data_IF_674182446632
#
_entry.id   IF_674182446632
#
_cell.length_a   1.000
_cell.length_b   1.000
_cell.length_c   1.000
_cell.angle_alpha   90.00
_cell.angle_beta   90.00
_cell.angle_gamma   90.00
#
_symmetry.space_group_name_H-M   'P 1'
#
loop_
_entity.id
_entity.type
_entity.pdbx_description
1 polymer ?
#
# COMPACT_ATOMS: atom_id res chain seq x y z
N UNK A 1 -12.03 5.76 3.40
CA UNK A 1 -11.65 6.66 2.17
C UNK A 1 -10.57 5.45 1.52
N UNK A 2 -10.38 6.32 0.13
CA UNK A 2 -9.05 5.36 -1.22
C UNK A 2 -8.19 6.34 -1.50
N UNK A 3 -7.15 5.57 -1.35
CA UNK A 3 -5.86 6.20 -1.16
C UNK A 3 -4.86 5.86 -2.84
N UNK A 4 -4.78 6.90 -3.78
CA UNK A 4 -4.03 6.54 -4.99
C UNK A 4 -2.37 6.89 -5.09
N UNK A 5 -1.66 6.39 -4.26
CA UNK A 5 -0.15 6.85 -4.64
C UNK A 5 0.65 6.53 -5.99
N UNK A 6 1.03 7.80 -6.64
CA UNK A 6 1.41 7.74 -7.95
C UNK A 6 2.00 9.47 -8.57
N UNK A 7 3.43 9.72 -8.98
CA UNK A 7 3.34 11.34 -8.82
C UNK A 7 3.03 11.73 -10.47
N UNK A 8 2.56 10.88 -11.36
CA UNK A 8 2.66 10.85 -12.71
C UNK A 8 1.23 11.33 -13.11
N UNK A 9 0.75 10.31 -13.33
CA UNK A 9 -0.98 9.71 -13.43
C UNK A 9 -1.77 10.85 -12.94
N UNK A 10 -3.37 10.88 -13.75
CA UNK A 10 -4.15 11.63 -12.92
C UNK A 10 -4.79 10.56 -12.01
N UNK A 11 -5.46 11.41 -10.97
CA UNK A 11 -6.03 11.11 -9.63
C UNK A 11 -7.53 10.48 -10.16
N UNK A 12 -8.00 9.32 -9.95
CA UNK A 12 -9.71 8.71 -10.04
C UNK A 12 -10.25 9.85 -9.37
N UNK A 13 -11.91 9.63 -9.74
CA UNK A 13 -12.65 10.22 -9.42
C UNK A 13 -12.97 10.02 -7.86
N UNK A 14 -13.05 10.41 -6.62
CA UNK A 14 -13.16 9.78 -5.55
C UNK A 14 -12.13 9.24 -4.77
N UNK A 15 -11.09 9.35 -5.17
CA UNK A 15 -9.54 8.79 -4.49
C UNK A 15 -9.10 10.25 -4.13
N UNK A 16 -8.15 9.88 -3.21
CA UNK A 16 -7.30 11.00 -2.52
C UNK A 16 -5.83 10.78 -2.76
N UNK A 17 -5.09 11.89 -3.54
CA UNK A 17 -3.84 11.71 -3.97
C UNK A 17 -3.13 11.58 -2.41
N UNK A 18 -1.47 10.62 -2.76
CA UNK A 18 -1.07 11.03 -2.49
C UNK A 18 0.48 10.89 -3.65
N UNK A 19 1.58 11.78 -3.05
CA UNK A 19 3.13 11.25 -3.88
C UNK A 19 3.70 10.76 -3.48
N UNK A 20 4.43 10.44 -2.13
CA UNK A 20 4.74 9.87 -1.69
C UNK A 20 4.54 8.77 -0.79
N UNK A 21 5.63 8.06 0.13
CA UNK A 21 5.40 6.40 0.86
C UNK A 21 4.78 7.52 2.20
N UNK A 22 5.49 8.30 2.91
CA UNK A 22 5.30 8.58 3.66
C UNK A 22 3.88 9.34 4.20
N UNK A 23 3.33 10.41 3.08
CA UNK A 23 1.86 10.41 2.90
C UNK A 23 0.86 8.94 3.15
N UNK A 24 1.25 8.37 2.62
CA UNK A 24 0.25 7.06 2.69
C UNK A 24 0.05 6.69 3.91
N UNK A 25 1.33 6.19 4.71
CA UNK A 25 1.96 5.71 5.78
C UNK A 25 0.96 6.69 6.74
N UNK A 26 1.13 7.66 6.83
CA UNK A 26 0.57 8.86 7.77
C UNK A 26 -1.11 8.41 7.23
N UNK A 27 -1.77 8.61 6.38
CA UNK A 27 -2.94 7.94 5.95
C UNK A 27 -3.39 6.71 6.73
N UNK A 28 -2.62 5.65 6.64
CA UNK A 28 -2.59 4.48 6.91
C UNK A 28 -3.21 4.35 8.62
N UNK A 29 -1.93 4.79 9.08
CA UNK A 29 -2.14 4.90 10.58
C UNK A 29 -3.14 5.53 10.93
N UNK A 30 -4.23 6.31 10.13
CA UNK A 30 -5.33 6.80 11.16
C UNK A 30 -5.85 5.83 11.01
N UNK A 31 -6.31 4.47 10.36
CA UNK A 31 -7.08 3.73 10.17
C UNK A 31 -8.53 3.63 9.36
N UNK A 32 -8.07 4.92 8.57
CA UNK A 32 -9.67 5.21 7.88
C UNK A 32 -9.01 4.93 6.26
N UNK A 33 -8.01 4.48 5.76
CA UNK A 33 -7.54 3.78 4.53
C UNK A 33 -8.30 2.46 4.31
N UNK A 34 -9.19 2.41 3.27
CA UNK A 34 -9.88 1.14 3.05
C UNK A 34 -9.67 0.77 1.67
N UNK A 35 -8.84 1.23 0.86
CA UNK A 35 -8.55 0.99 -0.63
C UNK A 35 -7.52 1.61 -0.68
N UNK A 36 -6.36 1.05 -1.71
CA UNK A 36 -5.42 1.81 -1.80
C UNK A 36 -4.65 0.92 -2.85
N UNK A 37 -4.34 1.74 -3.77
CA UNK A 37 -3.56 1.76 -5.26
C UNK A 37 -2.29 2.13 -5.46
N UNK A 38 -1.35 1.30 -5.62
CA UNK A 38 0.36 1.91 -5.48
C UNK A 38 1.23 1.60 -6.82
N UNK A 39 1.54 2.83 -7.09
CA UNK A 39 2.80 2.74 -8.17
C UNK A 39 3.85 2.75 -7.44
N UNK A 40 4.92 1.81 -7.67
CA UNK A 40 6.08 1.67 -7.40
C UNK A 40 6.79 2.93 -7.79
N UNK A 41 7.19 3.26 -8.80
CA UNK A 41 8.06 4.42 -9.49
C UNK A 41 7.26 5.85 -8.97
N UNK A 42 8.02 6.56 -8.19
CA UNK A 42 7.37 7.87 -7.85
C UNK A 42 8.41 9.02 -8.27
N UNK A 43 9.46 9.12 -8.97
CA UNK A 43 10.15 9.85 -9.91
C UNK A 43 11.41 10.71 -8.96
N UNK A 44 11.53 9.63 -7.52
CA UNK A 44 12.42 10.73 -6.43
C UNK A 44 12.74 9.26 -5.70
N UNK A 45 13.79 8.57 -6.03
CA UNK A 45 14.06 7.45 -4.94
C UNK A 45 14.84 7.48 -3.50
N UNK A 46 15.20 8.82 -3.19
CA UNK A 46 15.80 9.13 -2.20
C UNK A 46 14.13 9.55 -1.15
N UNK A 47 12.79 9.53 -1.56
CA UNK A 47 11.85 10.12 -0.86
C UNK A 47 11.00 8.81 -0.91
N UNK A 48 11.69 7.10 -1.20
CA UNK A 48 11.47 6.32 -1.42
C UNK A 48 10.18 5.42 -2.60
N UNK A 49 9.72 4.43 -2.70
CA UNK A 49 9.04 3.81 -3.50
C UNK A 49 7.63 3.73 -2.77
N UNK A 50 6.99 3.08 -4.03
CA UNK A 50 5.35 2.40 -3.60
C UNK A 50 5.53 0.98 -2.79
N UNK A 51 7.04 0.21 -3.08
CA UNK A 51 7.50 -0.90 -2.01
C UNK A 51 7.28 -0.57 -0.60
N UNK A 52 8.28 0.53 -0.03
CA UNK A 52 7.86 0.72 0.96
C UNK A 52 6.83 1.04 1.88
N UNK A 53 5.57 1.45 0.96
CA UNK A 53 4.65 0.80 1.89
C UNK A 53 4.08 -0.44 2.11
N UNK A 54 4.38 -1.06 1.18
CA UNK A 54 4.15 -2.72 0.67
C UNK A 54 4.82 -2.91 2.33
N UNK A 55 5.70 -3.09 2.80
CA UNK A 55 6.85 -3.44 3.73
C UNK A 55 6.36 -2.96 5.25
N UNK A 56 6.05 -1.36 5.24
CA UNK A 56 5.86 -0.74 6.46
C UNK A 56 3.91 -1.63 6.76
N UNK A 57 3.12 -1.98 5.65
CA UNK A 57 2.06 -2.59 6.10
C UNK A 57 2.49 -3.92 6.56
N UNK A 58 3.11 -5.11 5.77
CA UNK A 58 3.52 -6.20 6.43
C UNK A 58 3.86 -5.81 7.88
N UNK A 59 5.30 -5.08 7.95
CA UNK A 59 5.45 -4.99 9.72
C UNK A 59 4.34 -5.04 10.20
N UNK A 60 3.34 -3.78 9.91
CA UNK A 60 2.01 -3.31 11.05
C UNK A 60 1.09 -4.50 11.61
N UNK A 61 0.78 -5.52 9.73
CA UNK A 61 0.22 -6.66 10.41
C UNK A 61 0.71 -7.67 11.27
N UNK A 62 1.89 -8.09 10.89
CA UNK A 62 2.71 -9.03 11.54
C UNK A 62 2.82 -8.55 13.53
N UNK A 63 3.34 -7.02 13.72
CA UNK A 63 3.59 -6.25 15.08
C UNK A 63 2.60 -5.78 15.46
N UNK A 64 1.87 -5.30 14.94
CA UNK A 64 0.51 -4.40 15.23
C UNK A 64 -0.79 -4.61 15.68
N UNK A 65 -0.78 -6.01 14.94
CA UNK A 65 -2.27 -6.30 14.78
C UNK A 65 -3.04 -5.39 13.85
N UNK A 66 -2.38 -4.67 12.82
CA UNK A 66 -3.15 -4.04 11.88
C UNK A 66 -4.07 -4.63 10.51
N UNK A 67 -4.89 -4.03 10.36
CA UNK A 67 -6.00 -4.66 9.72
C UNK A 67 -5.77 -3.98 7.97
N UNK A 68 -5.26 -4.62 7.25
CA UNK A 68 -4.66 -4.11 5.88
C UNK A 68 -5.83 -3.45 5.28
N UNK A 69 -5.88 -2.65 4.17
CA UNK A 69 -6.84 -2.36 3.53
C UNK A 69 -7.21 -3.44 2.63
N UNK A 70 -7.93 -2.93 1.49
CA UNK A 70 -7.79 -3.24 -0.28
C UNK A 70 -6.77 -3.25 -1.06
N UNK A 71 -5.71 -4.07 -1.61
CA UNK A 71 -4.71 -3.51 -1.85
C UNK A 71 -4.64 -3.33 -3.31
N UNK A 72 -4.10 -2.63 -4.19
CA UNK A 72 -3.96 -2.62 -5.92
C UNK A 72 -2.38 -2.32 -6.33
N UNK A 73 -2.06 -2.62 -7.19
CA UNK A 73 -1.09 -2.49 -8.00
C UNK A 73 -1.14 -1.91 -9.58
N UNK A 74 -0.95 -0.45 -9.65
CA UNK A 74 -1.19 -0.01 -10.84
C UNK A 74 0.03 0.00 -11.86
N UNK A 75 1.10 0.46 -10.96
CA UNK A 75 2.30 0.50 -11.55
C UNK A 75 2.67 -0.34 -12.65
N UNK A 76 3.26 0.61 -13.74
CA UNK A 76 4.00 0.03 -15.00
C UNK A 76 4.84 -0.79 -15.16
N UNK A 77 5.91 -0.70 -14.29
CA UNK A 77 6.84 -1.46 -13.91
C UNK A 77 6.48 -2.75 -13.26
N UNK A 78 7.11 -3.77 -14.66
CA UNK A 78 6.32 -5.14 -14.38
C UNK A 78 6.93 -5.84 -13.44
N UNK A 79 8.83 -5.86 -13.08
CA UNK A 79 9.31 -6.32 -12.34
C UNK A 79 9.06 -5.82 -10.80
N UNK A 80 8.92 -4.76 -10.90
CA UNK A 80 8.38 -4.05 -9.31
C UNK A 80 6.82 -4.15 -9.15
N UNK A 81 6.19 -4.03 -9.87
CA UNK A 81 4.98 -4.37 -9.81
C UNK A 81 4.67 -6.23 -9.47
N UNK A 82 5.07 -7.21 -9.81
CA UNK A 82 5.08 -8.17 -9.49
C UNK A 82 5.57 -8.91 -7.80
N UNK A 83 6.81 -7.61 -7.83
CA UNK A 83 7.41 -7.60 -6.71
C UNK A 83 6.27 -7.65 -5.53
N UNK A 84 5.70 -6.48 -5.54
CA UNK A 84 4.63 -5.80 -4.92
C UNK A 84 3.69 -6.72 -4.53
N UNK A 85 3.24 -7.52 -5.44
CA UNK A 85 1.77 -8.03 -5.00
C UNK A 85 2.24 -9.89 -5.05
N UNK A 86 3.71 -10.02 -4.86
CA UNK A 86 3.96 -10.98 -3.59
C UNK A 86 3.76 -10.36 -2.31
N UNK A 87 4.54 -9.44 -2.06
CA UNK A 87 4.05 -8.65 -0.80
C UNK A 87 2.72 -8.59 -0.33
N UNK A 88 2.02 -7.89 -1.06
CA UNK A 88 0.52 -7.85 -1.04
C UNK A 88 -0.07 -9.66 -0.77
N UNK A 89 0.11 -10.43 -1.05
CA UNK A 89 -0.38 -12.00 -0.99
C UNK A 89 0.41 -12.26 -0.02
N UNK A 90 1.34 -11.90 0.95
CA UNK A 90 2.20 -12.28 1.89
C UNK A 90 1.44 -11.72 3.32
N UNK A 91 1.26 -10.37 3.13
CA UNK A 91 0.05 -9.59 3.95
C UNK A 91 -1.25 -10.04 3.95
N UNK A 92 -1.91 -10.89 2.99
CA UNK A 92 -3.07 -11.35 3.16
C UNK A 92 -2.93 -12.85 3.95
N UNK A 93 -2.07 -13.19 3.52
CA UNK A 93 -1.74 -14.11 3.94
C UNK A 93 -1.47 -14.13 5.77
N UNK A 94 -1.31 -13.19 6.45
CA UNK A 94 -0.61 -13.07 7.71
C UNK A 94 -1.75 -12.28 8.38
N UNK A 95 -2.81 -11.83 7.58
CA UNK A 95 -4.27 -11.04 8.18
C UNK A 95 -5.22 -12.14 8.31
N UNK A 96 -4.85 -13.37 7.37
CA UNK A 96 -5.72 -14.27 7.27
C UNK A 96 -5.49 -15.46 8.81
N UNK A 97 -4.64 -15.49 9.16
CA UNK A 97 -3.76 -16.08 10.29
C UNK A 97 -4.36 -15.13 11.39
N UNK A 98 -3.71 -14.01 11.33
CA UNK A 98 -4.33 -13.46 12.95
C UNK A 98 -5.92 -12.88 13.29
N UNK A 99 -6.76 -13.46 12.07
CA UNK A 99 -8.20 -13.43 12.28
C UNK A 99 -8.37 -14.87 13.25
N UNK A 100 -9.22 -14.28 14.40
CA UNK A 100 -9.14 -15.36 15.50
C UNK A 100 -10.62 -16.18 14.87
N UNK A 101 -10.24 -17.76 14.94
CA UNK A 101 -11.39 -18.69 14.82
C UNK A 101 -12.93 -18.69 15.65
N UNK A 102 -13.27 -18.21 15.17
CA UNK A 102 -14.85 -18.07 15.51
C UNK A 102 -15.40 -19.37 16.66
#
# INVERSE_FOLDING_TARGET
MRVFLDDERETPAGWTRAYWPDDVIALLQTGKVEELSLDHDLGDDARGTGYEVVLWIEEAVALRSFVPPRMHVHSANTSARDKMRLGIEAIERLAAKNRPVA
#
